data_IF_037639992472
#
_entry.id   IF_037639992472
#
_cell.length_a   1.000
_cell.length_b   1.000
_cell.length_c   1.000
_cell.angle_alpha   90.00
_cell.angle_beta   90.00
_cell.angle_gamma   90.00
#
_symmetry.space_group_name_H-M   'P 1'
#
loop_
_entity.id
_entity.type
_entity.pdbx_description
1 polymer ?
#
# COMPACT_ATOMS: atom_id res chain seq x y z
N UNK A 1 -12.91 -0.82 -15.63
CA UNK A 1 -11.91 -0.92 -14.37
C UNK A 1 -11.03 0.51 -14.64
N UNK A 2 -11.15 1.78 -13.97
CA UNK A 2 -10.93 1.86 -12.44
C UNK A 2 -12.20 3.16 -12.53
N UNK A 3 -13.59 3.06 -12.08
CA UNK A 3 -14.58 4.04 -12.16
C UNK A 3 -14.06 4.70 -10.77
N UNK A 4 -13.51 5.70 -10.94
CA UNK A 4 -12.93 6.91 -10.04
C UNK A 4 -14.88 7.37 -9.89
N UNK A 5 -15.24 7.72 -10.73
CA UNK A 5 -16.44 9.02 -10.81
C UNK A 5 -17.66 7.74 -10.29
N UNK A 6 -17.90 6.80 -10.44
CA UNK A 6 -18.81 5.93 -9.62
C UNK A 6 -18.65 5.98 -7.87
N UNK A 7 -17.11 5.67 -7.71
CA UNK A 7 -17.01 5.44 -6.15
C UNK A 7 -17.35 7.15 -5.53
N UNK A 8 -17.03 8.09 -6.16
CA UNK A 8 -17.41 9.60 -5.60
C UNK A 8 -18.52 9.88 -5.54
N UNK A 9 -19.64 9.27 -6.27
CA UNK A 9 -21.00 9.28 -5.93
C UNK A 9 -21.71 8.16 -5.34
N UNK A 10 -21.09 7.52 -5.12
CA UNK A 10 -21.36 6.54 -3.69
C UNK A 10 -20.71 7.22 -2.35
N UNK A 11 -19.56 7.53 -2.30
CA UNK A 11 -19.33 8.14 -0.95
C UNK A 11 -19.89 9.17 -0.79
N UNK A 12 -20.29 10.41 -1.35
CA UNK A 12 -21.27 11.42 -1.49
C UNK A 12 -22.34 11.24 -1.03
N UNK A 13 -22.80 10.00 -1.15
CA UNK A 13 -24.32 8.93 -0.54
C UNK A 13 -24.15 9.01 0.27
N UNK A 14 -23.10 8.40 0.94
CA UNK A 14 -22.83 7.93 2.51
C UNK A 14 -22.79 9.01 2.96
N UNK A 15 -22.05 9.86 2.75
CA UNK A 15 -21.84 11.04 3.83
C UNK A 15 -23.43 12.04 3.57
N UNK A 16 -23.87 12.13 2.87
CA UNK A 16 -25.41 12.62 2.93
C UNK A 16 -26.11 11.88 4.28
N UNK A 17 -25.97 10.82 3.95
CA UNK A 17 -27.26 9.60 4.68
C UNK A 17 -26.11 9.95 6.14
N UNK A 18 -24.95 9.62 6.60
CA UNK A 18 -24.66 9.62 7.91
C UNK A 18 -22.66 9.53 7.78
N UNK A 19 -22.49 11.11 7.67
CA UNK A 19 -20.94 11.16 7.78
C UNK A 19 -20.07 10.86 8.28
N UNK A 20 -20.75 10.62 10.25
CA UNK A 20 -19.90 10.06 11.26
C UNK A 20 -20.00 8.54 11.49
N UNK A 21 -20.25 7.72 10.25
CA UNK A 21 -20.68 6.56 10.28
C UNK A 21 -19.54 5.54 9.80
N UNK A 22 -18.87 5.24 10.74
CA UNK A 22 -16.95 4.72 10.82
C UNK A 22 -17.17 3.75 9.21
N UNK A 23 -17.96 2.99 8.50
CA UNK A 23 -17.97 2.59 7.12
C UNK A 23 -17.79 4.18 5.71
N UNK A 24 -18.75 5.19 6.46
CA UNK A 24 -18.51 6.21 5.83
C UNK A 24 -17.38 7.10 5.81
N UNK A 25 -16.55 6.97 7.10
CA UNK A 25 -15.18 7.75 7.19
C UNK A 25 -14.17 6.66 6.34
N UNK A 26 -14.04 5.49 6.51
CA UNK A 26 -13.24 4.23 6.14
C UNK A 26 -13.40 4.77 4.56
N UNK A 27 -14.49 4.26 3.83
CA UNK A 27 -14.52 4.84 2.51
C UNK A 27 -14.19 6.24 1.81
N UNK A 28 -14.78 7.10 2.39
CA UNK A 28 -13.79 8.60 2.36
C UNK A 28 -12.60 8.58 2.35
N UNK A 29 -11.69 8.30 3.40
CA UNK A 29 -10.24 8.05 3.48
C UNK A 29 -9.46 7.43 2.14
N UNK A 30 -10.41 6.19 2.07
CA UNK A 30 -10.08 5.12 0.42
C UNK A 30 -9.99 6.05 -0.42
N UNK A 31 -11.34 6.53 -0.43
CA UNK A 31 -11.18 7.41 -1.86
C UNK A 31 -10.41 8.27 -2.11
N UNK A 32 -9.68 9.17 -0.98
CA UNK A 32 -9.17 10.76 -1.18
C UNK A 32 -7.91 9.77 -0.99
N UNK A 33 -7.41 8.33 -0.32
CA UNK A 33 -6.22 8.05 -0.99
C UNK A 33 -5.96 7.30 -1.91
N UNK A 34 -7.18 6.92 -3.14
CA UNK A 34 -7.10 6.80 -4.31
C UNK A 34 -6.67 7.67 -5.33
N UNK A 35 -7.83 9.44 -5.00
CA UNK A 35 -7.43 10.33 -5.50
C UNK A 35 -6.33 10.71 -5.57
N UNK A 36 -4.96 11.13 -4.58
CA UNK A 36 -3.68 11.23 -4.50
C UNK A 36 -4.16 12.81 -4.37
N UNK A 37 -2.89 13.54 -4.17
CA UNK A 37 -2.74 15.12 -4.47
C UNK A 37 -2.90 15.46 -3.13
N UNK A 38 -3.25 16.64 -2.51
CA UNK A 38 -3.93 17.29 -1.55
C UNK A 38 -4.84 16.73 -0.68
N UNK A 39 -5.87 15.22 -1.03
CA UNK A 39 -6.49 14.92 -0.08
C UNK A 39 -5.73 13.61 0.41
N UNK A 40 -4.50 13.66 0.04
CA UNK A 40 -4.17 12.63 1.04
C UNK A 40 -3.39 13.19 2.37
N UNK A 41 -3.52 14.31 2.52
CA UNK A 41 -3.45 14.85 3.85
C UNK A 41 -5.23 14.69 4.60
N UNK A 42 -5.77 14.83 4.29
CA UNK A 42 -7.49 15.00 4.46
C UNK A 42 -7.50 13.12 4.94
N UNK A 43 -7.21 12.10 3.68
CA UNK A 43 -7.28 10.63 4.01
C UNK A 43 -6.51 10.46 5.37
N UNK A 44 -5.33 11.35 5.77
CA UNK A 44 -4.44 10.60 6.99
C UNK A 44 -4.66 11.63 8.57
N UNK A 45 -5.45 12.31 8.23
CA UNK A 45 -6.38 13.08 9.03
C UNK A 45 -7.68 12.22 9.66
N UNK A 46 -8.56 11.94 8.53
CA UNK A 46 -9.54 11.09 9.09
C UNK A 46 -8.91 9.33 9.77
N UNK A 47 -7.68 8.60 9.49
CA UNK A 47 -6.90 7.33 9.93
C UNK A 47 -6.42 7.72 11.65
N UNK A 48 -5.88 9.23 11.31
CA UNK A 48 -5.43 9.68 12.83
C UNK A 48 -7.03 9.65 13.90
N UNK A 49 -7.53 10.27 13.34
CA UNK A 49 -9.20 10.62 14.11
C UNK A 49 -9.89 8.97 14.62
N UNK A 50 -9.86 8.33 13.79
CA UNK A 50 -10.27 6.35 13.75
C UNK A 50 -8.95 5.97 14.45
N UNK A 51 -8.31 6.53 14.39
CA UNK A 51 -7.04 5.73 15.49
C UNK A 51 -7.53 6.30 16.86
N UNK A 52 -7.42 7.36 17.34
CA UNK A 52 -7.98 8.09 18.44
C UNK A 52 -9.28 7.77 19.11
N UNK A 53 -10.66 7.36 17.94
CA UNK A 53 -11.45 7.02 18.32
C UNK A 53 -11.82 5.41 18.92
N UNK A 54 -10.92 4.67 18.19
CA UNK A 54 -10.99 3.02 17.82
C UNK A 54 -9.87 2.15 18.46
N UNK A 55 -8.77 2.94 18.77
CA UNK A 55 -7.81 2.82 18.78
C UNK A 55 -6.47 2.37 17.41
N UNK A 56 -5.62 1.68 17.68
CA UNK A 56 -4.52 1.18 16.74
C UNK A 56 -4.95 0.11 15.84
N UNK A 57 -5.33 0.05 14.78
CA UNK A 57 -5.63 -1.33 14.61
C UNK A 57 -4.83 -1.77 13.01
N UNK A 58 -4.62 -2.99 12.73
CA UNK A 58 -3.35 -3.00 11.03
C UNK A 58 -4.16 -2.32 10.16
N UNK A 59 -5.06 -2.68 10.07
CA UNK A 59 -6.23 -1.96 8.69
C UNK A 59 -5.94 -0.03 9.06
N UNK A 60 -6.00 0.86 9.88
CA UNK A 60 -5.97 1.71 10.53
C UNK A 60 -4.59 1.96 9.97
N UNK A 61 -3.41 1.82 10.54
CA UNK A 61 -1.92 1.93 10.42
C UNK A 61 -1.42 2.13 9.36
N UNK A 62 -2.10 0.61 8.54
CA UNK A 62 -1.53 0.57 6.93
C UNK A 62 -2.56 1.67 5.77
N UNK A 63 -3.65 2.06 6.09
CA UNK A 63 -4.03 3.45 5.63
C UNK A 63 -3.58 4.73 5.81
N UNK A 64 -3.06 4.69 7.08
CA UNK A 64 -2.02 5.79 7.25
C UNK A 64 -0.82 5.83 6.58
N UNK A 65 -0.05 4.72 6.75
CA UNK A 65 1.40 5.06 6.40
C UNK A 65 0.99 4.55 4.51
N UNK A 66 0.09 4.00 3.73
CA UNK A 66 -0.42 4.61 2.72
C UNK A 66 -0.82 6.04 2.38
N UNK A 67 -1.52 6.41 3.14
CA UNK A 67 -1.17 7.84 3.23
C UNK A 67 0.17 8.76 2.98
N UNK A 68 1.10 8.60 3.97
CA UNK A 68 2.44 9.11 4.24
C UNK A 68 3.48 8.50 2.57
N UNK A 69 3.14 7.65 2.31
CA UNK A 69 3.58 6.87 1.14
C UNK A 69 3.15 7.70 0.09
N UNK A 70 2.13 8.10 -0.08
CA UNK A 70 1.37 8.74 -0.66
C UNK A 70 2.22 10.38 -1.20
N UNK A 71 2.26 10.93 -0.01
CA UNK A 71 3.26 12.39 0.02
C UNK A 71 4.54 12.10 0.12
N UNK A 72 4.79 11.23 -0.23
CA UNK A 72 6.53 10.95 0.00
C UNK A 72 7.50 10.89 1.03
N UNK A 73 6.35 10.91 2.38
CA UNK A 73 6.59 10.87 4.00
C UNK A 73 7.38 9.55 4.15
N UNK A 74 8.55 9.17 3.67
CA UNK A 74 8.85 7.72 4.01
C UNK A 74 9.83 7.27 5.55
N UNK A 75 10.01 8.40 6.29
CA UNK A 75 10.37 7.86 7.44
C UNK A 75 9.60 7.45 8.17
N UNK A 76 8.39 8.26 8.30
CA UNK A 76 6.76 8.66 9.05
C UNK A 76 6.39 7.30 8.85
N UNK A 77 5.98 6.69 7.66
CA UNK A 77 5.34 5.71 7.03
C UNK A 77 6.00 4.37 7.47
N UNK A 78 7.52 4.40 7.87
CA UNK A 78 8.34 3.43 7.91
C UNK A 78 7.86 2.74 9.47
N UNK A 79 7.84 3.94 9.97
CA UNK A 79 7.22 4.15 11.80
C UNK A 79 6.18 3.19 12.12
N UNK A 80 5.17 4.01 11.09
CA UNK A 80 3.84 3.29 11.38
C UNK A 80 3.71 1.75 10.58
N UNK A 81 4.25 1.18 10.08
CA UNK A 81 4.26 0.11 9.56
C UNK A 81 5.00 -0.56 10.57
N UNK A 82 5.53 -0.40 10.32
CA UNK A 82 6.55 -1.44 11.93
C UNK A 82 5.65 -1.52 13.37
N UNK A 83 5.02 -0.59 13.67
CA UNK A 83 4.10 -0.60 14.77
C UNK A 83 2.54 -1.30 14.52
N UNK A 84 2.07 -1.36 12.92
CA UNK A 84 1.52 -2.34 12.42
C UNK A 84 1.79 -3.88 12.40
N UNK A 85 2.94 -4.16 12.15
CA UNK A 85 3.38 -5.60 12.33
C UNK A 85 3.99 -5.69 13.70
N UNK A 86 4.18 -5.58 14.40
CA UNK A 86 4.13 -5.48 15.72
C UNK A 86 2.55 -5.66 16.31
N UNK A 87 1.39 -5.22 15.65
CA UNK A 87 0.24 -6.03 15.89
C UNK A 87 0.05 -7.10 14.98
N UNK A 88 0.00 -7.20 14.00
CA UNK A 88 -0.05 -8.39 12.79
C UNK A 88 0.79 -8.83 12.38
N UNK A 89 2.23 -9.75 12.33
CA UNK A 89 3.16 -9.78 11.98
C UNK A 89 3.01 -10.36 10.41
N UNK A 90 2.10 -11.20 10.27
CA UNK A 90 1.80 -12.00 8.79
C UNK A 90 0.79 -11.20 8.22
N UNK A 91 0.55 -9.41 8.31
CA UNK A 91 -0.29 -8.76 7.50
C UNK A 91 0.22 -8.37 5.74
N UNK A 92 -0.49 -9.19 4.97
CA UNK A 92 0.48 -9.09 4.10
C UNK A 92 0.49 -7.73 3.28
N UNK A 93 -0.92 -6.97 3.33
CA UNK A 93 -0.55 -5.91 2.82
C UNK A 93 0.36 -4.67 3.28
N UNK A 94 0.87 -5.10 4.88
CA UNK A 94 1.72 -3.64 6.08
C UNK A 94 3.15 -4.69 5.36
N UNK A 95 3.37 -5.90 4.94
CA UNK A 95 4.63 -6.08 4.74
C UNK A 95 4.78 -5.76 3.17
N UNK A 96 4.09 -5.10 2.01
CA UNK A 96 4.28 -5.39 0.73
C UNK A 96 4.75 -3.49 0.95
N UNK A 97 3.61 -2.45 1.82
CA UNK A 97 3.98 -1.00 2.02
C UNK A 97 5.10 -1.15 2.69
N UNK A 98 5.56 -2.09 3.24
CA UNK A 98 7.19 -1.45 3.60
C UNK A 98 8.42 -2.30 2.82
N UNK A 99 8.02 -3.32 2.08
CA UNK A 99 8.95 -3.48 1.47
C UNK A 99 9.17 -2.04 0.16
N UNK A 100 8.08 -1.37 -0.46
CA UNK A 100 7.75 -0.33 -1.26
C UNK A 100 8.77 0.85 -0.11
N UNK A 101 8.41 1.10 0.84
CA UNK A 101 9.35 2.33 1.69
C UNK A 101 10.44 1.83 1.81
N UNK A 102 11.12 0.38 2.31
CA UNK A 102 12.60 -0.16 2.69
C UNK A 102 13.48 0.48 1.55
N UNK A 103 12.77 0.27 0.01
CA UNK A 103 13.27 0.70 -0.86
C UNK A 103 13.17 1.69 -1.16
N UNK A 104 12.81 2.31 -0.86
CA UNK A 104 12.44 4.01 -1.24
C UNK A 104 13.82 4.71 -0.36
N UNK A 105 13.97 4.40 0.73
CA UNK A 105 15.10 4.40 2.04
C UNK A 105 16.25 4.36 1.81
N UNK A 106 16.87 3.82 0.60
CA UNK A 106 17.65 2.78 0.15
C UNK A 106 18.25 1.83 1.03
N UNK A 107 17.42 1.37 1.55
CA UNK A 107 18.13 0.31 3.02
C UNK A 107 18.33 -1.02 2.13
N UNK A 108 19.24 -1.83 3.00
CA UNK A 108 20.22 -3.16 2.77
C UNK A 108 19.16 -4.08 1.62
N UNK A 109 19.61 -4.44 0.51
CA UNK A 109 18.96 -5.78 -0.10
C UNK A 109 18.42 -6.66 0.49
N UNK A 110 19.33 -7.03 1.31
CA UNK A 110 19.07 -7.84 2.91
C UNK A 110 17.50 -7.96 3.49
N UNK A 111 17.20 -6.88 3.69
CA UNK A 111 16.03 -6.35 4.68
C UNK A 111 15.27 -6.47 3.54
N UNK A 112 15.47 -6.18 2.54
CA UNK A 112 13.79 -6.43 1.42
C UNK A 112 14.20 -7.64 0.89
N UNK A 113 14.85 -8.47 0.37
CA UNK A 113 15.10 -10.00 0.61
C UNK A 113 13.98 -10.81 1.65
N UNK A 114 14.32 -10.46 3.28
CA UNK A 114 13.92 -10.78 4.23
C UNK A 114 12.64 -10.55 4.13
N UNK A 115 11.63 -9.25 3.82
CA UNK A 115 10.62 -9.34 3.89
C UNK A 115 9.75 -9.76 2.71
N UNK A 116 9.99 -9.91 1.59
CA UNK A 116 9.88 -10.79 0.19
C UNK A 116 9.69 -11.68 1.02
N UNK A 117 10.59 -12.91 1.26
CA UNK A 117 10.61 -13.98 1.74
C UNK A 117 9.50 -14.77 3.13
N UNK A 118 9.27 -13.61 3.79
CA UNK A 118 8.22 -13.17 4.80
C UNK A 118 6.69 -13.37 4.12
N UNK A 119 6.76 -12.03 3.40
CA UNK A 119 5.24 -12.20 2.51
C UNK A 119 4.99 -13.86 1.78
N UNK A 120 6.02 -14.21 0.96
CA UNK A 120 5.77 -15.58 0.24
C UNK A 120 5.55 -16.54 1.50
N UNK A 121 5.83 -16.39 2.55
CA UNK A 121 5.85 -16.98 3.95
C UNK A 121 3.51 -17.27 4.39
N UNK A 122 3.84 -15.53 4.28
CA UNK A 122 2.26 -15.35 4.99
C UNK A 122 1.15 -15.62 3.27
N UNK A 123 1.59 -15.03 2.36
CA UNK A 123 0.89 -15.29 1.09
C UNK A 123 1.46 -15.70 -0.22
N UNK A 124 1.97 -16.34 -0.70
CA UNK A 124 2.38 -17.30 -1.74
C UNK A 124 1.50 -16.85 -2.56
N UNK A 125 0.24 -16.54 -3.34
CA UNK A 125 -0.76 -16.06 -4.10
C UNK A 125 -0.85 -14.71 -4.32
N UNK A 126 0.28 -13.83 -3.21
CA UNK A 126 -0.25 -12.27 -3.49
C UNK A 126 -0.10 -11.74 -4.59
N UNK A 127 -1.09 -11.01 -5.24
CA UNK A 127 -0.71 -10.16 -6.17
C UNK A 127 0.68 -9.14 -6.45
N UNK A 128 1.09 -8.74 -5.73
CA UNK A 128 2.71 -8.35 -5.63
C UNK A 128 3.82 -9.49 -6.09
N UNK A 129 3.51 -10.27 -5.46
CA UNK A 129 4.62 -11.43 -6.13
C UNK A 129 4.27 -12.33 -7.32
N UNK A 130 3.51 -12.53 -7.58
CA UNK A 130 2.56 -12.85 -9.15
C UNK A 130 3.60 -11.84 -10.12
N UNK A 131 2.64 -10.34 -9.91
CA UNK A 131 3.77 -9.27 -11.06
C UNK A 131 5.26 -9.29 -10.71
N UNK A 132 5.47 -9.53 -9.89
CA UNK A 132 7.03 -9.56 -9.39
C UNK A 132 7.44 -10.56 -10.57
N UNK A 133 6.77 -11.72 -10.39
CA UNK A 133 7.88 -12.96 -11.69
C UNK A 133 6.96 -12.46 -12.70
N UNK A 134 6.18 -12.30 -12.86
CA UNK A 134 5.68 -11.64 -14.65
C UNK A 134 6.40 -10.76 -14.82
N UNK A 135 7.24 -9.53 -14.27
CA UNK A 135 7.95 -8.72 -14.65
C UNK A 135 8.96 -9.23 -14.82
N UNK A 136 9.98 -10.67 -14.14
CA UNK A 136 11.49 -10.67 -14.06
C UNK A 136 11.37 -11.46 -15.30
N UNK A 137 9.88 -12.29 -15.72
CA UNK A 137 9.96 -13.14 -16.61
C UNK A 137 10.05 -12.09 -18.25
N UNK A 138 9.15 -11.01 -18.49
CA UNK A 138 9.22 -10.09 -19.33
C UNK A 138 10.23 -9.39 -19.61
N UNK A 139 11.39 -9.05 -18.51
CA UNK A 139 12.51 -9.28 -18.82
C UNK A 139 13.02 -9.51 -19.35
N UNK A 140 13.87 -11.15 -19.02
CA UNK A 140 13.97 -11.99 -19.49
C UNK A 140 13.49 -12.35 -20.53
N UNK A 141 12.52 -12.04 -21.25
CA UNK A 141 12.66 -12.36 -22.91
C UNK A 141 12.56 -11.03 -23.57
N UNK A 142 12.37 -9.96 -22.93
CA UNK A 142 12.96 -8.82 -23.78
C UNK A 142 14.73 -8.58 -23.90
N UNK A 143 15.49 -9.20 -22.81
CA UNK A 143 16.89 -9.37 -22.61
C UNK A 143 17.29 -10.63 -23.66
N UNK A 144 16.81 -11.37 -24.05
CA UNK A 144 17.55 -12.31 -25.14
C UNK A 144 17.05 -11.91 -26.67
N UNK A 145 15.66 -10.90 -26.65
CA UNK A 145 15.53 -10.23 -28.13
C UNK A 145 16.98 -9.41 -28.64
N UNK A 146 17.53 -8.82 -27.42
CA UNK A 146 18.37 -8.16 -27.80
C UNK A 146 19.56 -8.04 -27.50
N UNK A 147 20.17 -9.81 -27.33
CA UNK A 147 21.14 -10.21 -27.08
C UNK A 147 22.00 -10.62 -28.44
N UNK A 148 23.10 -10.01 -28.59
CA UNK A 148 23.81 -10.21 -29.74
C UNK A 148 23.57 -11.74 -30.18
N UNK A 149 22.89 -11.82 -31.25
CA UNK A 149 23.02 -12.86 -32.51
C UNK A 149 25.04 -13.42 -32.39
N UNK A 150 25.14 -14.26 -32.05
CA UNK A 150 26.87 -14.83 -32.19
C UNK A 150 26.56 -15.34 -33.65
N UNK A 151 27.31 -14.67 -34.38
CA UNK A 151 27.60 -15.06 -35.67
C UNK A 151 28.62 -16.28 -36.03
N UNK A 152 28.06 -17.22 -36.22
CA UNK A 152 29.07 -18.63 -36.42
C UNK A 152 29.58 -18.41 -37.58
#
# INVERSE_FOLDING_TARGET
>A
MHRYDLAGKTVRRMQVADEDALPCQLATAMFYLTKGGEQLQEALHIYEELREKHGATPVILNGQATALIGMNRWEEAETVLHEALDLDGNNADVIVNLIMVTYHLNKPPETINRLISQLRDCNRDHPFLIDQTTKVEEFTRCAQQYAPSVPN
#
